data_IF_382581265377
#
_entry.id   IF_382581265377
#
_cell.length_a   1.000
_cell.length_b   1.000
_cell.length_c   1.000
_cell.angle_alpha   90.00
_cell.angle_beta   90.00
_cell.angle_gamma   90.00
#
_symmetry.space_group_name_H-M   'P 1'
#
loop_
_entity.id
_entity.type
_entity.pdbx_description
1 polymer ?
#
# COMPACT_ATOMS: atom_id res chain seq x y z
N UNK A 1 26.44 3.27 -0.14
CA UNK A 1 26.98 2.62 1.06
C UNK A 1 27.95 1.89 0.97
N UNK A 2 29.20 1.56 1.31
CA UNK A 2 30.33 0.37 1.78
C UNK A 2 29.53 -0.72 2.67
N UNK A 3 30.37 -1.56 2.67
CA UNK A 3 30.19 -2.83 3.38
C UNK A 3 30.61 -2.36 4.70
N UNK A 4 31.89 -1.69 4.81
CA UNK A 4 32.32 -1.70 6.73
C UNK A 4 31.49 -0.41 6.92
N UNK A 5 30.69 0.51 6.24
CA UNK A 5 29.55 1.58 6.79
C UNK A 5 28.76 0.46 7.13
N UNK A 6 27.71 -0.49 6.59
CA UNK A 6 27.14 -1.25 6.87
C UNK A 6 27.32 -1.86 7.93
N UNK A 7 28.23 -2.82 8.21
CA UNK A 7 28.92 -3.36 9.54
C UNK A 7 28.79 -2.24 10.77
N UNK A 8 29.79 -0.86 10.35
CA UNK A 8 29.53 0.12 12.12
C UNK A 8 28.24 0.44 12.18
N UNK A 9 27.17 0.80 11.16
CA UNK A 9 25.92 1.30 11.13
C UNK A 9 25.40 -0.43 12.05
N UNK A 10 25.30 -1.56 11.77
CA UNK A 10 25.06 -2.61 12.57
C UNK A 10 24.96 -2.63 13.77
N UNK A 11 26.74 -2.35 14.06
CA UNK A 11 27.32 -2.17 16.01
C UNK A 11 26.62 -1.54 16.43
N UNK A 12 26.81 -0.39 15.90
CA UNK A 12 26.33 1.28 16.53
C UNK A 12 24.28 0.94 17.08
N UNK A 13 24.55 0.42 16.05
CA UNK A 13 22.39 -0.21 16.10
C UNK A 13 22.37 -0.99 17.03
N UNK A 14 23.04 -1.79 17.35
CA UNK A 14 23.08 -2.97 18.42
C UNK A 14 23.22 -2.58 19.81
N UNK A 15 24.15 -1.70 20.19
CA UNK A 15 25.06 -0.94 21.67
C UNK A 15 23.60 -0.21 21.75
N UNK A 16 22.92 0.60 21.21
CA UNK A 16 21.52 1.44 21.43
C UNK A 16 20.70 0.51 22.08
N UNK A 17 20.25 -0.51 21.64
CA UNK A 17 19.53 -1.53 21.72
C UNK A 17 19.52 -2.19 22.42
N UNK A 18 20.78 -2.62 22.69
CA UNK A 18 21.57 -3.31 24.08
C UNK A 18 21.40 -2.30 25.02
N UNK A 19 21.85 -0.83 25.14
CA UNK A 19 21.78 0.33 25.97
C UNK A 19 20.56 0.28 26.64
N UNK A 20 19.20 0.25 25.93
CA UNK A 20 17.82 0.49 26.21
C UNK A 20 17.58 -0.97 27.06
N UNK A 21 17.82 -1.43 26.94
CA UNK A 21 17.93 -2.84 28.11
C UNK A 21 18.64 -3.04 29.21
N UNK A 22 19.38 -2.08 29.30
CA UNK A 22 20.81 -1.95 30.51
C UNK A 22 21.79 -2.74 30.21
N UNK A 23 22.49 -3.37 28.78
CA UNK A 23 23.17 -4.46 28.61
C UNK A 23 22.76 -5.63 29.16
N UNK A 24 21.28 -6.26 29.24
CA UNK A 24 20.75 -7.47 29.46
C UNK A 24 19.88 -7.92 28.30
N UNK A 25 20.55 -8.84 27.41
CA UNK A 25 20.02 -9.58 26.46
C UNK A 25 18.85 -10.05 26.56
N UNK A 26 18.19 -10.50 27.71
CA UNK A 26 17.11 -11.45 28.47
C UNK A 26 15.95 -10.14 28.28
N UNK A 27 16.39 -8.69 27.99
CA UNK A 27 15.17 -7.50 28.15
C UNK A 27 15.36 -7.01 26.77
N UNK A 28 16.18 -7.51 25.93
CA UNK A 28 15.92 -6.71 24.52
C UNK A 28 15.08 -7.32 23.78
N UNK A 29 13.61 -6.59 23.15
CA UNK A 29 12.85 -7.12 22.01
C UNK A 29 14.02 -7.79 20.90
N UNK A 30 13.47 -9.02 20.19
CA UNK A 30 13.53 -9.15 18.67
C UNK A 30 13.32 -8.18 17.88
N UNK A 31 14.88 -7.91 17.10
CA UNK A 31 14.58 -6.81 16.47
C UNK A 31 15.57 -7.27 15.31
N UNK A 32 15.38 -6.49 13.81
CA UNK A 32 15.84 -6.66 12.19
C UNK A 32 15.35 -5.64 11.54
N UNK A 33 16.39 -5.67 10.39
CA UNK A 33 15.78 -5.06 9.22
C UNK A 33 15.21 -5.93 8.50
N UNK A 34 14.04 -5.48 7.87
CA UNK A 34 12.84 -6.48 7.01
C UNK A 34 13.61 -6.52 5.58
N UNK A 35 14.85 -5.85 4.86
CA UNK A 35 15.36 -6.44 3.85
C UNK A 35 16.86 -7.13 4.11
N UNK A 36 17.75 -7.82 3.23
CA UNK A 36 18.77 -8.27 3.35
C UNK A 36 19.43 -7.00 2.87
N UNK A 37 19.98 -6.34 3.69
CA UNK A 37 20.84 -5.21 3.72
C UNK A 37 22.45 -5.52 2.95
N UNK A 38 22.44 -6.75 2.37
CA UNK A 38 23.79 -6.55 1.67
C UNK A 38 23.27 -6.57 0.15
N UNK A 39 22.67 -6.33 -0.09
CA UNK A 39 21.84 -6.25 -1.45
C UNK A 39 21.97 -5.15 -1.74
N UNK A 40 22.23 -4.16 -1.19
CA UNK A 40 22.25 -2.65 -1.49
C UNK A 40 24.11 -1.95 -1.30
N UNK A 41 24.82 -3.02 -0.80
CA UNK A 41 25.98 -2.81 -0.52
C UNK A 41 26.08 -2.46 -2.02
N UNK A 42 27.02 -0.60 -2.55
CA UNK A 42 28.04 -0.43 -3.12
C UNK A 42 26.85 -0.01 -4.55
N UNK A 43 25.06 -0.07 -4.20
CA UNK A 43 24.28 0.75 -4.71
C UNK A 43 24.43 2.14 -4.23
N UNK A 44 24.60 2.81 -5.58
CA UNK A 44 24.06 3.99 -5.32
C UNK A 44 22.83 4.83 -5.26
N UNK A 45 22.20 5.49 -4.50
CA UNK A 45 20.77 6.03 -4.63
C UNK A 45 19.81 4.92 -4.41
N UNK A 46 19.73 3.91 -3.27
CA UNK A 46 18.11 2.88 -3.78
C UNK A 46 17.57 3.61 -3.92
N UNK A 47 16.34 3.26 -4.41
CA UNK A 47 15.00 3.86 -5.29
C UNK A 47 14.42 4.41 -4.24
N UNK A 48 13.95 3.30 -3.11
CA UNK A 48 13.03 3.35 -2.09
C UNK A 48 13.82 3.04 -0.68
N UNK A 49 13.55 3.68 0.09
CA UNK A 49 13.26 3.31 2.18
C UNK A 49 12.12 3.64 2.40
N UNK A 50 11.43 2.26 2.63
CA UNK A 50 10.34 1.94 3.67
C UNK A 50 10.28 1.58 5.03
N UNK A 51 9.51 2.17 5.86
CA UNK A 51 9.64 2.06 7.34
C UNK A 51 8.21 2.01 7.76
N UNK A 52 7.76 0.65 8.18
CA UNK A 52 6.80 0.88 9.55
C UNK A 52 7.10 1.72 10.67
N UNK A 53 6.58 1.67 11.54
CA UNK A 53 6.92 2.24 13.01
C UNK A 53 7.34 1.44 13.96
N UNK A 54 7.24 -0.39 13.94
CA UNK A 54 7.85 -1.26 14.44
C UNK A 54 6.87 -2.29 13.65
N UNK A 55 7.86 -3.70 14.11
CA UNK A 55 7.58 -4.65 13.87
C UNK A 55 6.53 -5.49 14.53
N UNK A 56 5.22 -6.16 13.87
CA UNK A 56 4.55 -6.44 15.07
C UNK A 56 5.01 -8.14 15.20
N UNK A 57 4.05 -8.60 16.76
CA UNK A 57 4.51 -9.74 17.22
C UNK A 57 3.09 -10.38 17.99
N UNK A 58 3.11 -11.22 17.61
CA UNK A 58 1.93 -12.13 18.45
C UNK A 58 1.86 -12.38 19.57
N UNK A 59 3.11 -12.20 20.30
CA UNK A 59 3.76 -12.09 21.88
C UNK A 59 4.60 -11.48 22.19
N UNK A 60 4.78 -11.53 23.23
CA UNK A 60 5.92 -10.81 24.26
C UNK A 60 7.17 -11.38 23.74
N UNK A 61 8.30 -10.58 24.00
CA UNK A 61 9.73 -10.71 23.65
C UNK A 61 10.19 -11.61 24.06
N UNK A 62 9.46 -12.38 25.23
CA UNK A 62 10.09 -13.60 25.39
C UNK A 62 9.44 -14.60 24.98
N UNK A 63 8.16 -14.96 23.96
CA UNK A 63 7.71 -15.46 23.90
C UNK A 63 8.28 -15.77 22.49
N UNK A 64 8.95 -14.93 21.79
CA UNK A 64 9.28 -15.04 20.61
C UNK A 64 10.94 -14.99 20.62
N UNK A 65 12.05 -15.10 21.79
CA UNK A 65 13.15 -15.78 21.76
C UNK A 65 13.32 -16.89 22.44
N UNK A 66 12.05 -17.54 23.00
CA UNK A 66 11.61 -18.90 23.25
C UNK A 66 10.97 -19.67 21.60
N UNK A 67 10.88 -18.97 20.84
CA UNK A 67 10.50 -19.56 19.41
C UNK A 67 11.38 -20.18 18.70
N UNK A 68 10.82 -21.79 18.96
CA UNK A 68 12.42 -22.27 18.14
C UNK A 68 12.74 -21.28 16.80
N UNK A 69 11.79 -20.67 16.10
CA UNK A 69 11.81 -20.27 14.63
C UNK A 69 12.46 -18.70 14.87
N UNK A 70 12.30 -17.68 16.12
CA UNK A 70 12.83 -16.64 16.16
C UNK A 70 13.74 -16.08 17.48
N UNK A 71 14.93 -17.07 17.23
CA UNK A 71 15.75 -16.56 18.62
C UNK A 71 16.75 -16.01 18.61
N UNK A 72 16.73 -15.20 19.62
CA UNK A 72 18.05 -14.19 19.58
C UNK A 72 19.42 -15.21 20.82
N UNK A 73 20.19 -15.91 20.53
CA UNK A 73 21.00 -15.81 21.75
C UNK A 73 21.42 -15.46 22.65
N UNK A 74 20.81 -15.57 23.99
CA UNK A 74 20.80 -14.21 25.27
C UNK A 74 22.50 -14.54 25.59
N UNK A 75 23.31 -15.82 25.10
CA UNK A 75 24.61 -15.67 25.63
C UNK A 75 25.11 -14.78 25.02
N UNK A 76 24.86 -14.39 23.83
CA UNK A 76 25.94 -14.29 22.46
C UNK A 76 25.28 -12.81 21.84
N UNK A 77 24.03 -12.53 22.00
CA UNK A 77 23.20 -11.49 21.78
C UNK A 77 22.72 -11.52 20.54
N UNK A 78 22.94 -10.24 19.74
CA UNK A 78 22.52 -9.97 18.39
C UNK A 78 24.13 -9.70 17.22
N UNK A 79 24.12 -10.41 16.57
CA UNK A 79 25.53 -9.98 16.02
C UNK A 79 24.70 -9.18 14.72
N UNK A 80 26.24 -8.30 14.02
CA UNK A 80 26.10 -7.25 12.79
C UNK A 80 25.09 -8.00 11.70
N UNK A 81 25.95 -9.08 11.60
CA UNK A 81 25.44 -10.14 10.41
C UNK A 81 23.83 -10.53 10.42
N UNK A 82 23.46 -10.66 11.59
CA UNK A 82 22.18 -11.09 11.79
C UNK A 82 21.06 -10.01 11.85
N UNK A 83 21.63 -8.86 11.95
CA UNK A 83 20.74 -7.75 11.88
C UNK A 83 20.40 -7.21 10.27
N UNK A 84 21.58 -6.92 9.90
CA UNK A 84 21.71 -6.93 8.52
C UNK A 84 21.02 -7.47 7.52
N UNK A 85 20.91 -8.85 8.02
CA UNK A 85 19.89 -9.91 6.45
C UNK A 85 18.88 -10.44 7.27
N UNK A 86 18.61 -9.93 8.58
CA UNK A 86 17.76 -10.67 9.46
C UNK A 86 17.36 -11.96 9.57
N UNK A 87 18.42 -12.42 9.26
CA UNK A 87 18.61 -14.07 9.33
C UNK A 87 19.39 -14.54 10.60
N UNK A 88 18.26 -14.71 11.95
CA UNK A 88 18.11 -15.23 13.14
C UNK A 88 17.57 -16.07 13.00
N UNK A 89 16.54 -16.63 12.46
CA UNK A 89 15.58 -18.10 12.29
C UNK A 89 16.37 -19.42 12.56
N UNK A 90 16.26 -19.66 13.55
CA UNK A 90 16.79 -21.29 14.04
C UNK A 90 15.86 -22.73 13.65
N UNK A 91 14.63 -22.30 13.27
CA UNK A 91 13.91 -23.35 12.21
C UNK A 91 14.74 -24.09 11.01
N UNK A 92 14.76 -25.36 11.03
CA UNK A 92 15.81 -25.94 10.15
C UNK A 92 15.07 -25.95 8.68
N UNK A 93 13.85 -25.41 8.63
CA UNK A 93 13.02 -25.29 6.90
C UNK A 93 13.10 -23.69 6.45
N UNK A 94 14.02 -22.94 7.50
CA UNK A 94 14.20 -21.74 7.59
C UNK A 94 15.69 -21.19 7.68
N UNK A 95 16.21 -22.05 7.84
CA UNK A 95 17.56 -21.82 8.47
C UNK A 95 18.34 -20.77 7.38
N UNK A 96 19.15 -20.33 7.73
CA UNK A 96 19.66 -19.08 6.28
C UNK A 96 19.48 -18.31 5.63
N UNK A 97 17.18 -18.59 5.79
CA UNK A 97 16.85 -17.48 5.13
C UNK A 97 16.63 -16.03 5.34
N UNK A 98 17.42 -15.06 4.55
CA UNK A 98 16.76 -13.57 5.14
C UNK A 98 15.42 -13.10 5.47
N UNK A 99 15.08 -12.34 6.31
CA UNK A 99 13.76 -11.70 6.35
C UNK A 99 13.00 -11.31 5.09
N UNK A 100 13.65 -11.19 3.80
CA UNK A 100 13.18 -11.02 2.35
C UNK A 100 12.57 -12.20 2.23
N UNK A 101 13.58 -13.19 1.86
CA UNK A 101 12.90 -14.51 1.34
C UNK A 101 11.36 -14.98 2.28
N UNK A 102 11.20 -14.41 3.74
CA UNK A 102 10.15 -14.91 4.40
C UNK A 102 9.24 -14.04 4.11
N UNK A 103 9.19 -12.40 3.46
CA UNK A 103 7.88 -11.86 3.56
C UNK A 103 7.69 -11.88 2.17
N UNK A 104 7.80 -12.67 1.41
CA UNK A 104 6.98 -13.12 0.45
C UNK A 104 5.97 -13.95 0.63
N UNK A 105 5.83 -14.52 2.03
CA UNK A 105 4.83 -15.19 2.65
C UNK A 105 3.56 -14.49 3.38
N UNK A 106 4.11 -13.12 3.53
CA UNK A 106 3.01 -12.20 4.27
C UNK A 106 1.99 -11.12 3.57
N UNK A 107 0.72 -11.52 4.23
CA UNK A 107 -0.44 -10.66 3.21
C UNK A 107 -0.12 -9.66 3.79
N UNK A 108 0.57 -8.48 4.66
CA UNK A 108 1.02 -7.38 4.26
C UNK A 108 2.24 -6.73 3.67
N UNK A 109 2.73 -7.96 2.82
CA UNK A 109 3.76 -8.08 2.13
C UNK A 109 3.52 -7.34 0.83
N UNK A 110 2.62 -8.46 0.36
CA UNK A 110 1.48 -8.59 -0.75
C UNK A 110 0.88 -7.17 -0.99
N UNK A 111 0.00 -6.69 0.06
CA UNK A 111 -0.67 -5.46 -0.05
C UNK A 111 0.88 -4.05 0.13
N UNK A 112 1.49 -4.17 0.19
CA UNK A 112 2.47 -3.45 0.17
C UNK A 112 3.09 -3.26 -1.59
N UNK A 113 2.88 -4.28 -2.20
CA UNK A 113 3.25 -4.49 -3.69
C UNK A 113 2.51 -3.56 -3.98
N UNK A 114 1.51 -3.80 -3.43
CA UNK A 114 -0.28 -3.40 -3.89
C UNK A 114 -0.04 -2.05 -4.62
N UNK A 115 0.85 -0.91 -3.46
CA UNK A 115 0.79 0.10 -3.17
C UNK A 115 1.43 0.77 -4.27
N UNK A 116 2.76 -0.20 -4.81
CA UNK A 116 3.62 0.26 -5.80
C UNK A 116 3.50 -0.21 -7.09
N UNK A 117 2.34 -0.91 -7.29
CA UNK A 117 1.93 -1.69 -8.85
C UNK A 117 1.70 -0.79 -9.61
N UNK A 118 1.25 0.34 -9.72
CA UNK A 118 1.32 1.77 -10.53
C UNK A 118 2.35 2.71 -10.96
N UNK A 119 3.76 2.52 -10.20
CA UNK A 119 4.65 3.33 -10.62
C UNK A 119 5.57 2.45 -11.93
N UNK A 120 6.21 3.66 -12.50
CA UNK A 120 6.47 3.54 -13.46
C UNK A 120 8.17 2.96 -13.52
N UNK A 121 8.54 2.10 -14.58
CA UNK A 121 9.54 1.37 -14.09
C UNK A 121 9.90 0.13 -13.42
N UNK A 122 8.19 -0.56 -13.28
CA UNK A 122 7.99 -1.37 -12.14
C UNK A 122 8.26 -1.39 -11.26
N UNK A 123 7.43 -1.95 -10.61
CA UNK A 123 7.43 -2.65 -8.80
C UNK A 123 8.49 -2.55 -8.50
N UNK A 124 9.33 -1.29 -7.91
CA UNK A 124 10.54 -1.45 -6.61
C UNK A 124 10.52 -2.64 -5.92
N UNK A 125 9.55 -3.45 -5.50
CA UNK A 125 9.11 -4.80 -4.58
C UNK A 125 9.71 -5.68 -4.87
N UNK A 126 10.03 -5.83 -6.39
CA UNK A 126 10.24 -6.70 -7.18
C UNK A 126 11.69 -7.17 -6.92
N UNK A 127 12.75 -6.06 -6.80
CA UNK A 127 14.18 -6.13 -6.57
C UNK A 127 14.92 -5.68 -5.67
N UNK A 128 15.11 -6.72 -4.79
CA UNK A 128 15.95 -6.29 -3.79
C UNK A 128 16.62 -5.46 -3.71
N UNK A 129 18.03 -4.73 -4.58
CA UNK A 129 18.86 -3.81 -4.96
C UNK A 129 18.02 -2.58 -5.25
N UNK A 130 16.47 -2.37 -5.29
CA UNK A 130 15.78 -1.10 -5.58
C UNK A 130 14.88 -0.35 -4.50
N UNK A 131 15.02 -1.42 -3.15
CA UNK A 131 14.56 -0.70 -2.20
C UNK A 131 15.29 -1.06 -0.67
N UNK A 132 14.75 -0.59 0.64
CA UNK A 132 14.67 -0.99 2.02
C UNK A 132 13.81 -0.90 2.41
N UNK A 133 13.19 -2.30 3.32
CA UNK A 133 12.37 -2.47 4.04
C UNK A 133 12.47 -2.39 5.30
N UNK A 134 12.13 -1.60 5.94
CA UNK A 134 12.77 -1.45 7.53
C UNK A 134 11.25 -0.99 8.54
N UNK A 135 11.93 -0.25 9.75
CA UNK A 135 10.88 -0.22 10.51
C UNK A 135 11.46 1.00 10.93
N UNK A 136 11.03 2.03 11.62
CA UNK A 136 11.50 3.55 12.69
C UNK A 136 12.11 3.08 13.91
N UNK A 137 11.47 1.89 14.49
CA UNK A 137 12.04 1.44 15.67
C UNK A 137 11.86 -0.08 15.01
N UNK A 138 13.13 -0.64 15.67
CA UNK A 138 13.06 -2.78 15.47
C UNK A 138 12.46 -3.62 16.66
N UNK A 139 12.16 -2.46 17.49
CA UNK A 139 11.40 -3.76 18.47
C UNK A 139 9.74 -3.83 18.22
N UNK A 140 10.21 -5.27 18.20
CA UNK A 140 8.42 -6.01 18.11
C UNK A 140 7.50 -5.66 19.26
N UNK A 141 6.21 -5.64 18.87
CA UNK A 141 5.18 -5.40 19.75
C UNK A 141 3.87 -5.64 19.10
N UNK A 142 2.88 -6.46 19.77
CA UNK A 142 1.28 -6.31 19.46
C UNK A 142 1.15 -5.59 19.04
N UNK A 143 1.25 -4.11 19.50
CA UNK A 143 0.11 -2.84 19.46
C UNK A 143 1.79 -1.69 19.28
N UNK A 144 1.76 -1.12 18.65
CA UNK A 144 2.68 0.01 18.19
C UNK A 144 2.87 1.05 20.08
N UNK A 145 1.78 1.61 20.25
CA UNK A 145 1.41 2.32 21.39
C UNK A 145 2.32 1.44 22.62
N UNK A 146 2.54 -0.01 22.56
CA UNK A 146 3.41 -0.40 23.36
C UNK A 146 4.52 -0.10 24.09
N UNK A 147 5.01 0.32 22.81
CA UNK A 147 6.68 0.85 22.51
C UNK A 147 6.72 2.30 24.05
N UNK A 148 7.77 2.54 24.74
CA UNK A 148 7.95 3.73 25.60
C UNK A 148 8.45 4.72 24.36
N UNK A 149 8.17 5.74 24.22
CA UNK A 149 7.87 6.78 23.68
C UNK A 149 9.59 7.33 23.62
N UNK A 150 9.95 6.93 25.06
CA UNK A 150 11.87 7.61 25.09
C UNK A 150 12.67 6.34 24.11
N UNK A 151 12.26 4.97 24.28
CA UNK A 151 12.87 4.37 23.42
C UNK A 151 12.97 4.50 21.69
N UNK A 152 11.36 4.40 21.51
CA UNK A 152 11.17 5.10 20.01
C UNK A 152 12.07 6.27 19.42
N UNK A 153 12.16 7.36 20.37
CA UNK A 153 13.18 8.70 20.11
C UNK A 153 14.62 7.64 19.48
N UNK A 154 15.34 7.14 20.47
CA UNK A 154 16.49 7.02 20.52
C UNK A 154 16.82 5.98 19.20
N UNK A 155 15.59 4.96 19.31
CA UNK A 155 15.88 3.72 17.77
C UNK A 155 15.60 4.50 16.59
N UNK A 156 14.83 5.45 16.48
CA UNK A 156 14.63 5.87 15.20
C UNK A 156 15.99 6.79 14.63
N UNK A 157 16.80 7.36 15.69
CA UNK A 157 18.00 7.73 14.99
C UNK A 157 18.56 6.68 14.59
N UNK A 158 18.83 5.15 14.63
CA UNK A 158 19.11 4.23 13.84
C UNK A 158 18.92 4.49 12.75
N UNK A 159 17.51 4.59 12.40
CA UNK A 159 17.24 4.14 11.42
C UNK A 159 17.31 5.98 10.05
N UNK A 160 17.29 7.21 10.97
CA UNK A 160 17.96 8.07 10.36
C UNK A 160 19.11 7.96 9.71
N UNK A 161 19.97 7.07 10.75
CA UNK A 161 21.41 6.90 9.72
C UNK A 161 21.43 6.11 8.66
N UNK A 162 20.86 4.88 8.60
CA UNK A 162 20.96 3.89 7.83
C UNK A 162 20.46 4.78 6.83
N UNK A 163 18.80 5.88 6.67
CA UNK A 163 18.22 6.26 5.21
C UNK A 163 19.95 7.40 4.99
N UNK A 164 20.67 8.34 6.45
CA UNK A 164 21.95 8.81 5.57
C UNK A 164 22.61 8.18 4.75
N UNK A 165 23.19 6.78 5.49
CA UNK A 165 24.09 5.77 4.60
C UNK A 165 23.81 5.58 3.52
N UNK A 166 22.77 5.07 3.65
CA UNK A 166 22.28 4.56 2.00
C UNK A 166 21.44 5.39 1.13
N UNK A 167 21.02 6.74 1.58
CA UNK A 167 20.95 7.82 0.79
C UNK A 167 19.91 7.48 -0.43
N UNK A 168 18.53 6.86 -0.23
CA UNK A 168 17.39 6.93 -0.88
C UNK A 168 17.51 7.88 -1.74
N UNK A 169 16.97 7.77 -3.24
CA UNK A 169 15.98 8.43 -3.48
C UNK A 169 14.84 9.35 -2.87
N UNK A 170 13.96 8.14 -2.37
CA UNK A 170 12.88 8.81 -1.70
C UNK A 170 12.29 7.94 -0.35
N UNK A 171 11.63 8.63 0.47
CA UNK A 171 11.02 7.50 1.80
C UNK A 171 9.54 7.63 1.80
N UNK A 172 9.22 5.92 2.35
CA UNK A 172 7.56 6.15 2.22
C UNK A 172 7.65 5.42 4.16
N UNK A 173 7.24 6.39 4.99
CA UNK A 173 6.54 5.96 6.07
C UNK A 173 5.23 4.81 5.81
N UNK A 174 5.34 4.11 6.30
CA UNK A 174 4.15 3.57 6.72
C UNK A 174 3.41 3.92 7.98
N UNK A 175 2.20 3.88 8.49
CA UNK A 175 1.64 4.52 9.84
C UNK A 175 1.99 6.10 9.79
N UNK A 176 1.85 6.96 8.51
CA UNK A 176 2.46 7.94 8.07
C UNK A 176 2.28 9.01 9.38
N UNK A 177 1.06 9.18 10.05
CA UNK A 177 0.67 9.99 10.87
C UNK A 177 1.79 9.64 11.87
N UNK A 178 1.91 8.22 12.51
CA UNK A 178 2.35 8.39 13.87
C UNK A 178 3.86 8.54 13.46
N UNK A 179 4.31 8.06 12.78
CA UNK A 179 5.67 8.48 12.37
C UNK A 179 6.52 9.76 11.92
N UNK A 180 5.53 10.59 11.75
CA UNK A 180 5.89 11.92 11.07
C UNK A 180 5.65 12.69 12.77
N UNK A 181 4.63 12.43 13.60
CA UNK A 181 4.44 12.68 15.15
C UNK A 181 5.66 12.75 15.62
N UNK A 182 6.18 11.22 15.50
CA UNK A 182 7.32 11.15 16.73
C UNK A 182 8.44 12.05 15.78
N UNK A 183 8.90 11.54 14.42
CA UNK A 183 9.92 12.56 13.71
C UNK A 183 10.04 14.37 13.94
N UNK A 184 8.62 14.75 14.55
CA UNK A 184 8.72 15.93 14.58
C UNK A 184 9.31 16.31 16.08
N UNK A 185 8.65 15.28 17.20
CA UNK A 185 9.42 15.26 18.40
C UNK A 185 10.56 15.22 18.74
N UNK A 186 11.25 15.04 18.28
CA UNK A 186 12.82 14.62 17.72
C UNK A 186 13.59 15.82 17.83
N UNK A 187 14.91 16.08 18.99
CA UNK A 187 15.53 17.44 18.62
C UNK A 187 16.86 16.46 18.66
N UNK A 188 17.98 16.38 17.47
CA UNK A 188 19.07 16.02 16.93
C UNK A 188 19.47 16.45 15.97
N UNK A 189 20.78 17.46 15.91
CA UNK A 189 21.49 17.40 14.78
C UNK A 189 21.70 16.46 13.74
N UNK A 190 21.34 15.51 14.11
CA UNK A 190 21.37 14.17 12.90
C UNK A 190 20.10 13.90 12.21
N UNK A 191 18.87 15.00 12.27
CA UNK A 191 17.54 15.12 11.73
C UNK A 191 17.32 16.28 11.56
N UNK A 192 16.99 16.47 10.70
CA UNK A 192 16.25 18.05 10.08
C UNK A 192 14.99 17.14 9.27
N UNK A 193 13.91 17.24 10.11
CA UNK A 193 12.42 16.80 9.55
C UNK A 193 11.70 17.82 9.32
N UNK A 194 10.71 18.37 8.30
CA UNK A 194 10.14 19.40 7.44
C UNK A 194 8.83 18.71 7.19
N UNK A 195 7.38 18.90 7.23
CA UNK A 195 6.48 19.18 6.73
C UNK A 195 5.96 19.99 5.65
N UNK A 196 5.82 19.10 4.62
CA UNK A 196 5.33 20.31 3.58
C UNK A 196 3.93 20.42 3.23
N UNK A 197 3.05 19.53 3.31
CA UNK A 197 1.76 19.18 2.98
C UNK A 197 1.18 17.65 4.08
N UNK A 198 -0.23 18.07 4.34
CA UNK A 198 -1.22 16.91 5.18
C UNK A 198 -2.30 17.33 4.56
N UNK A 199 -2.84 15.77 3.99
CA UNK A 199 -4.19 15.76 3.07
C UNK A 199 -4.53 14.12 3.44
N UNK A 200 -5.58 14.63 4.12
CA UNK A 200 -6.78 13.04 4.93
C UNK A 200 -5.49 12.31 5.71
N UNK A 201 -5.00 11.49 5.58
CA UNK A 201 -4.13 10.60 6.08
C UNK A 201 -3.04 10.16 5.76
N UNK A 202 -2.27 11.06 4.28
CA UNK A 202 -1.62 11.08 3.62
C UNK A 202 -0.54 12.38 3.87
N UNK A 203 0.81 12.31 4.12
CA UNK A 203 1.44 13.37 4.95
C UNK A 203 2.91 13.73 4.00
N UNK A 204 3.24 14.49 3.22
CA UNK A 204 4.79 15.08 2.46
C UNK A 204 5.15 15.69 3.63
N UNK A 205 7.26 15.54 3.17
CA UNK A 205 8.25 16.73 3.87
C UNK A 205 8.97 16.10 3.63
N UNK A 206 10.08 16.47 4.21
CA UNK A 206 11.29 16.12 4.12
C UNK A 206 12.21 15.33 5.29
N UNK A 207 13.09 14.23 4.90
CA UNK A 207 13.92 13.63 5.97
C UNK A 207 15.22 14.41 5.17
N UNK A 208 16.10 14.77 5.96
CA UNK A 208 17.46 15.10 5.52
C UNK A 208 17.68 16.01 4.05
N UNK A 209 16.64 16.81 3.94
CA UNK A 209 16.59 16.93 2.49
C UNK A 209 16.01 15.97 1.30
N UNK A 210 16.12 14.39 2.16
CA UNK A 210 14.91 13.56 0.87
C UNK A 210 13.67 13.65 0.55
N UNK A 211 13.28 13.34 -0.01
CA UNK A 211 11.19 13.40 -0.25
C UNK A 211 10.79 12.87 0.79
N UNK A 212 9.98 12.31 1.51
CA UNK A 212 9.66 11.44 2.71
C UNK A 212 7.60 11.09 2.19
N UNK A 213 6.99 10.57 2.06
CA UNK A 213 5.99 10.41 1.75
C UNK A 213 5.71 9.51 3.22
N UNK A 214 4.22 9.97 4.28
CA UNK A 214 3.63 9.55 4.85
C UNK A 214 2.48 8.39 4.47
N UNK A 215 2.39 7.17 4.26
CA UNK A 215 0.89 6.66 3.76
C UNK A 215 0.14 5.81 5.39
N UNK A 216 -0.54 5.58 5.07
CA UNK A 216 -1.66 4.57 5.97
C UNK A 216 -0.97 3.18 5.87
N UNK A 217 -0.87 2.20 7.02
CA UNK A 217 -0.23 1.02 6.71
C UNK A 217 -0.88 -0.01 6.36
N UNK A 218 -0.61 -0.50 5.40
CA UNK A 218 -0.93 -1.96 4.32
C UNK A 218 -1.98 -2.87 4.93
N UNK A 219 -1.53 -2.68 5.95
CA UNK A 219 -2.18 -4.09 7.35
C UNK A 219 -3.95 -3.34 7.65
N UNK A 220 -4.13 -1.74 7.41
CA UNK A 220 -5.20 -1.03 7.65
C UNK A 220 -6.69 -1.35 6.96
N UNK A 221 -8.04 -1.57 7.64
CA UNK A 221 -8.79 -1.21 6.72
C UNK A 221 -9.25 -0.60 6.36
N UNK A 222 -8.50 -0.72 4.51
CA UNK A 222 -8.91 0.50 3.59
C UNK A 222 -9.99 0.19 2.51
N UNK A 223 -10.71 1.02 2.10
CA UNK A 223 -11.05 0.29 0.97
C UNK A 223 -10.42 0.46 -0.28
N UNK A 224 -10.93 -0.08 -1.18
CA UNK A 224 -9.98 -0.51 -2.63
C UNK A 224 -10.03 1.39 -2.85
N UNK A 225 -11.04 2.33 -2.99
CA UNK A 225 -10.62 3.15 -3.81
C UNK A 225 -9.89 3.96 -2.85
N UNK A 226 -9.80 3.85 -1.67
CA UNK A 226 -8.43 4.44 -0.57
C UNK A 226 -6.86 3.94 -1.14
N UNK A 227 -6.82 2.38 -1.49
CA UNK A 227 -5.81 1.73 -1.94
C UNK A 227 -5.38 2.24 -3.18
N UNK A 228 -6.46 2.41 -3.89
CA UNK A 228 -6.04 3.43 -5.36
C UNK A 228 -5.84 4.27 -5.43
N UNK A 229 -6.31 5.71 -4.72
CA UNK A 229 -5.92 6.88 -3.86
C UNK A 229 -4.57 6.46 -4.27
N UNK A 230 -4.35 5.31 -2.81
CA UNK A 230 -2.36 5.86 -2.43
C UNK A 230 -1.73 5.41 -3.69
N UNK A 231 -1.79 4.22 -4.28
CA UNK A 231 -1.07 4.00 -5.53
C UNK A 231 -1.24 4.93 -6.80
N UNK A 232 -2.03 5.69 -6.91
CA UNK A 232 -1.67 6.56 -7.54
C UNK A 232 -1.29 7.69 -7.17
N UNK A 233 -0.73 8.65 -5.80
CA UNK A 233 -0.40 9.37 -4.90
C UNK A 233 1.19 8.56 -4.83
N UNK A 234 1.68 7.69 -4.90
CA UNK A 234 2.64 6.91 -4.55
C UNK A 234 3.26 6.88 -6.10
N UNK A 235 2.72 6.67 -7.07
CA UNK A 235 2.97 6.63 -8.55
C UNK A 235 3.75 8.20 -8.71
N UNK A 236 3.13 8.88 -8.47
CA UNK A 236 3.41 10.51 -8.70
C UNK A 236 4.34 10.96 -7.89
N UNK A 237 4.47 10.59 -6.80
CA UNK A 237 5.64 11.01 -5.68
C UNK A 237 6.73 9.83 -6.04
N UNK A 238 6.78 8.92 -6.62
CA UNK A 238 8.12 8.27 -6.85
C UNK A 238 8.22 8.51 -8.67
N UNK A 239 7.57 9.60 -9.14
CA UNK A 239 8.35 9.83 -10.40
C UNK A 239 8.98 11.32 -10.01
N UNK A 240 8.22 12.34 -9.39
CA UNK A 240 8.73 13.78 -9.08
C UNK A 240 8.86 13.81 -7.67
N UNK A 241 9.10 13.05 -6.83
CA UNK A 241 9.52 13.30 -5.25
C UNK A 241 8.20 13.94 -4.87
N UNK A 242 7.37 14.61 -5.43
CA UNK A 242 6.40 15.54 -4.66
C UNK A 242 4.73 15.09 -5.00
N UNK A 243 3.89 15.78 -4.20
CA UNK A 243 2.64 15.06 -4.23
C UNK A 243 1.40 16.13 -4.27
N UNK A 244 1.47 17.58 -4.05
CA UNK A 244 1.10 18.40 -4.76
C UNK A 244 -0.22 18.40 -5.49
N UNK A 245 0.21 18.26 -7.10
CA UNK A 245 -0.21 18.18 -8.41
C UNK A 245 -1.12 17.16 -7.92
N UNK A 246 -1.18 15.73 -7.26
CA UNK A 246 -1.65 14.65 -7.32
C UNK A 246 -2.83 14.77 -6.13
N UNK A 247 -2.27 15.53 -4.81
CA UNK A 247 -3.42 16.11 -4.21
C UNK A 247 -4.70 17.27 -4.91
N UNK A 248 -3.89 18.05 -5.96
CA UNK A 248 -4.83 18.80 -6.47
C UNK A 248 -5.65 18.25 -7.22
N UNK A 249 -5.55 16.99 -8.29
CA UNK A 249 -6.54 16.14 -9.08
C UNK A 249 -6.93 15.48 -8.16
N UNK A 250 -6.33 14.56 -7.11
CA UNK A 250 -7.44 14.15 -6.20
C UNK A 250 -8.26 14.99 -5.45
N UNK A 251 -8.34 16.41 -5.20
CA UNK A 251 -9.17 17.15 -4.71
C UNK A 251 -10.04 17.68 -5.63
N UNK A 252 -9.75 18.28 -6.49
CA UNK A 252 -10.97 18.20 -7.90
C UNK A 252 -11.71 17.34 -7.86
N UNK A 253 -11.10 15.78 -8.33
CA UNK A 253 -11.85 15.03 -7.98
C UNK A 253 -12.75 14.68 -7.31
N UNK A 254 -11.97 14.62 -5.84
CA UNK A 254 -13.12 14.97 -4.19
C UNK A 254 -14.06 15.73 -4.62
N UNK A 255 -13.70 17.41 -4.88
CA UNK A 255 -15.04 18.45 -4.74
C UNK A 255 -15.46 18.57 -6.13
N UNK A 256 -15.83 17.78 -6.94
CA UNK A 256 -15.77 17.19 -7.94
C UNK A 256 -17.30 15.86 -7.43
N UNK A 257 -16.91 15.47 -6.55
CA UNK A 257 -17.83 14.23 -6.31
C UNK A 257 -17.95 13.68 -4.89
N UNK A 258 -17.89 15.02 -4.09
CA UNK A 258 -18.80 14.92 -2.92
C UNK A 258 -19.69 15.55 -2.60
N UNK A 259 -20.91 15.43 -3.78
CA UNK A 259 -22.07 15.12 -3.30
C UNK A 259 -22.44 13.53 -2.82
N UNK A 260 -22.57 13.82 -1.61
CA UNK A 260 -23.26 12.28 -1.06
C UNK A 260 -24.69 12.49 -1.36
N UNK A 261 -24.78 11.62 -2.17
CA UNK A 261 -26.05 11.14 -2.99
C UNK A 261 -26.76 10.93 -2.08
N UNK A 262 -28.44 10.89 -1.78
CA UNK A 262 -28.88 10.33 -0.49
C UNK A 262 -29.38 8.51 -1.69
N UNK A 263 -29.52 8.10 -0.90
CA UNK A 263 -30.20 6.82 -1.13
C UNK A 263 -31.17 6.90 -2.41
N UNK A 264 -32.33 8.05 -2.45
CA UNK A 264 -32.95 8.45 -3.11
C UNK A 264 -32.86 9.20 -4.41
N UNK A 265 -31.80 9.81 -4.40
CA UNK A 265 -30.62 10.75 -5.51
C UNK A 265 -30.17 9.54 -6.12
N UNK A 266 -29.92 8.58 -5.85
CA UNK A 266 -28.45 7.07 -6.52
C UNK A 266 -29.89 6.63 -6.88
N UNK A 267 -30.97 6.10 -6.40
CA UNK A 267 -32.30 5.08 -7.04
C UNK A 267 -33.05 5.82 -8.34
N UNK A 268 -32.79 7.43 -8.37
CA UNK A 268 -33.79 8.05 -9.42
C UNK A 268 -32.36 7.99 -10.61
N UNK A 269 -30.93 8.19 -10.40
CA UNK A 269 -30.23 7.80 -11.34
C UNK A 269 -29.77 6.10 -12.03
N UNK A 270 -30.01 5.80 -11.19
CA UNK A 270 -30.20 3.97 -11.47
C UNK A 270 -31.43 3.64 -12.28
N UNK A 271 -32.52 4.75 -12.09
CA UNK A 271 -33.85 4.31 -12.72
C UNK A 271 -33.87 4.78 -14.56
N UNK A 272 -33.05 6.21 -14.22
CA UNK A 272 -32.83 6.65 -15.61
C UNK A 272 -31.74 5.93 -16.33
N UNK A 273 -31.10 5.66 -15.89
CA UNK A 273 -29.63 4.41 -16.85
C UNK A 273 -30.31 3.04 -17.12
N UNK A 274 -31.33 3.25 -16.20
CA UNK A 274 -32.19 1.70 -16.45
C UNK A 274 -33.23 2.10 -17.72
N UNK A 275 -33.60 2.85 -17.74
CA UNK A 275 -34.57 3.20 -18.70
C UNK A 275 -33.57 3.94 -20.11
N UNK A 276 -33.05 4.44 -19.99
CA UNK A 276 -32.47 4.97 -21.11
C UNK A 276 -31.61 3.82 -22.18
N UNK A 277 -31.04 2.50 -21.36
CA UNK A 277 -30.20 1.59 -22.03
C UNK A 277 -31.46 0.82 -22.51
N UNK A 278 -32.78 0.43 -21.58
CA UNK A 278 -33.71 0.16 -22.52
C UNK A 278 -34.29 0.55 -23.68
N UNK A 279 -34.05 1.63 -24.14
CA UNK A 279 -34.70 2.10 -24.76
C UNK A 279 -33.47 2.85 -26.23
N UNK A 280 -32.04 2.78 -25.78
CA UNK A 280 -31.25 3.00 -26.75
C UNK A 280 -30.32 1.89 -27.11
N UNK A 281 -30.51 1.10 -26.18
CA UNK A 281 -29.21 -0.27 -26.51
C UNK A 281 -29.89 -2.03 -26.85
N UNK A 282 -30.52 -1.40 -28.00
CA UNK A 282 -31.60 -2.96 -27.79
C UNK A 282 -30.65 -4.27 -28.06
N UNK A 283 -29.08 -3.80 -28.14
CA UNK A 283 -28.15 -5.12 -28.28
C UNK A 283 -27.85 -5.60 -26.36
N UNK A 284 -28.31 -5.12 -26.08
CA UNK A 284 -28.14 -5.30 -24.70
C UNK A 284 -29.43 -6.18 -24.09
N UNK A 285 -29.08 -7.18 -23.35
CA UNK A 285 -30.32 -7.96 -22.57
C UNK A 285 -30.74 -7.64 -21.56
N UNK A 286 -31.78 -7.65 -21.01
CA UNK A 286 -32.52 -7.34 -19.44
C UNK A 286 -31.54 -9.17 -19.27
N UNK A 287 -30.92 -8.87 -18.02
CA UNK A 287 -31.06 -9.79 -17.01
C UNK A 287 -31.53 -9.92 -15.87
N UNK A 288 -32.52 -10.92 -16.13
CA UNK A 288 -33.78 -10.97 -14.89
C UNK A 288 -33.28 -10.48 -13.61
N UNK A 289 -34.02 -10.26 -13.00
CA UNK A 289 -33.45 -9.44 -11.73
C UNK A 289 -33.56 -10.44 -10.53
N UNK A 290 -32.33 -10.80 -10.01
CA UNK A 290 -32.26 -11.84 -9.17
C UNK A 290 -33.07 -11.46 -7.99
N UNK A 291 -33.51 -12.67 -7.81
CA UNK A 291 -34.52 -13.06 -6.51
C UNK A 291 -33.56 -12.89 -5.43
N UNK A 292 -33.74 -12.47 -4.19
CA UNK A 292 -34.70 -12.53 -3.25
C UNK A 292 -32.44 -11.95 -2.18
N UNK A 293 -31.46 -11.62 -2.95
CA UNK A 293 -29.94 -11.05 -1.86
C UNK A 293 -29.66 -9.87 -2.26
N UNK A 294 -30.23 -9.00 -3.28
CA UNK A 294 -29.22 -8.17 -4.03
C UNK A 294 -30.11 -7.09 -4.31
N UNK A 295 -31.01 -6.38 -3.07
CA UNK A 295 -32.48 -5.20 -3.15
C UNK A 295 -31.26 -4.14 -4.36
N UNK A 296 -32.19 -3.88 -5.13
CA UNK A 296 -32.10 -2.80 -6.24
C UNK A 296 -31.26 -3.21 -7.39
N UNK A 297 -30.60 -4.15 -7.16
CA UNK A 297 -29.64 -4.39 -8.68
C UNK A 297 -30.49 -4.82 -9.75
N UNK A 298 -30.08 -3.84 -10.79
CA UNK A 298 -30.81 -4.88 -12.55
C UNK A 298 -29.40 -4.21 -13.17
N UNK A 299 -29.79 -5.21 -13.93
CA UNK A 299 -28.40 -5.79 -14.74
C UNK A 299 -29.01 -6.28 -16.11
N UNK A 300 -28.21 -6.03 -17.48
CA UNK A 300 -28.16 -6.40 -18.72
C UNK A 300 -26.65 -7.23 -19.19
N UNK A 301 -26.99 -8.04 -19.66
CA UNK A 301 -25.55 -8.41 -21.11
C UNK A 301 -25.99 -8.25 -21.97
N UNK A 302 -24.56 -8.31 -22.73
CA UNK A 302 -24.69 -8.21 -24.24
C UNK A 302 -25.04 -9.14 -24.85
N UNK A 303 -25.64 -9.58 -25.77
CA UNK A 303 -26.35 -10.56 -26.46
C UNK A 303 -25.09 -11.81 -26.72
N UNK A 304 -23.80 -11.52 -26.66
CA UNK A 304 -22.57 -12.73 -26.68
C UNK A 304 -22.12 -13.16 -25.30
N UNK A 305 -22.69 -12.49 -24.17
CA UNK A 305 -21.85 -12.58 -22.65
C UNK A 305 -20.92 -11.95 -22.68
N UNK A 306 -20.40 -11.01 -23.56
CA UNK A 306 -18.87 -10.78 -23.42
C UNK A 306 -18.71 -9.73 -22.23
N UNK A 307 -19.67 -8.69 -21.49
CA UNK A 307 -20.06 -8.39 -20.39
C UNK A 307 -21.11 -8.51 -19.72
N UNK A 308 -21.59 -8.16 -18.87
CA UNK A 308 -22.65 -8.14 -17.91
C UNK A 308 -22.61 -6.73 -16.98
N UNK A 309 -23.90 -5.59 -16.93
CA UNK A 309 -23.57 -4.81 -16.79
C UNK A 309 -24.78 -4.58 -15.86
N UNK A 310 -24.51 -3.72 -13.91
CA UNK A 310 -25.36 -4.08 -13.02
C UNK A 310 -25.57 -2.65 -12.42
N UNK A 311 -26.84 -2.31 -12.10
CA UNK A 311 -26.96 -0.52 -11.28
C UNK A 311 -27.39 -1.31 -10.10
N UNK A 312 -27.48 -0.21 -8.87
CA UNK A 312 -27.81 -0.71 -7.94
C UNK A 312 -27.94 0.49 -6.93
N UNK A 313 -28.82 1.33 -5.79
CA UNK A 313 -28.67 1.92 -5.15
C UNK A 313 -27.84 1.96 -3.92
N UNK A 314 -27.02 1.28 -3.87
CA UNK A 314 -26.00 0.82 -2.68
C UNK A 314 -24.64 1.70 -2.90
N UNK A 315 -24.53 2.64 -1.65
CA UNK A 315 -23.31 3.36 -1.63
C UNK A 315 -22.37 2.87 -1.87
N UNK A 316 -21.23 3.35 -2.84
CA UNK A 316 -20.22 3.18 -3.23
C UNK A 316 -19.89 2.29 -4.48
N UNK A 317 -21.30 1.94 -4.31
CA UNK A 317 -21.16 0.61 -5.56
C UNK A 317 -22.35 0.50 -6.76
N UNK A 318 -23.09 2.06 -7.36
CA UNK A 318 -23.14 2.99 -8.43
C UNK A 318 -23.79 1.41 -9.41
N UNK A 319 -22.97 1.49 -10.27
CA UNK A 319 -22.53 0.98 -11.60
C UNK A 319 -21.51 -0.08 -11.65
N UNK A 320 -21.86 -1.00 -11.99
CA UNK A 320 -20.88 -2.61 -12.37
C UNK A 320 -21.11 -3.38 -12.67
N UNK A 321 -19.77 -3.28 -13.91
CA UNK A 321 -19.01 -3.99 -15.07
C UNK A 321 -18.40 -5.41 -14.58
N UNK A 322 -18.98 -6.40 -15.82
CA UNK A 322 -18.11 -7.54 -15.82
C UNK A 322 -17.76 -8.04 -16.59
N UNK A 323 -17.07 -8.41 -16.94
CA UNK A 323 -16.18 -9.36 -18.41
C UNK A 323 -14.98 -10.21 -17.66
N UNK A 324 -14.56 -11.54 -18.56
CA UNK A 324 -13.73 -12.14 -18.48
C UNK A 324 -13.01 -11.84 -19.87
N UNK A 325 -12.96 -10.79 -20.55
CA UNK A 325 -12.52 -10.49 -21.82
C UNK A 325 -11.30 -9.99 -21.57
N UNK A 326 -10.11 -9.78 -22.07
CA UNK A 326 -8.89 -9.36 -21.69
C UNK A 326 -8.85 -8.29 -22.26
N UNK A 327 -8.97 -8.15 -23.43
CA UNK A 327 -9.35 -6.53 -24.05
C UNK A 327 -10.39 -5.42 -23.57
N UNK A 328 -11.39 -5.95 -23.38
CA UNK A 328 -12.57 -5.31 -21.90
C UNK A 328 -11.58 -4.67 -21.02
N UNK A 329 -10.79 -5.97 -20.24
CA UNK A 329 -10.39 -5.00 -19.74
C UNK A 329 -8.96 -4.20 -19.27
N UNK A 330 -8.21 -4.31 -20.23
CA UNK A 330 -7.51 -4.12 -20.76
C UNK A 330 -7.57 -1.94 -21.32
N UNK A 331 -8.61 -2.14 -22.14
CA UNK A 331 -9.72 -0.80 -22.58
C UNK A 331 -9.57 -0.02 -20.91
N UNK A 332 -10.24 -0.86 -20.15
CA UNK A 332 -10.91 -0.06 -19.09
C UNK A 332 -10.38 0.09 -17.89
N UNK A 333 -9.35 -0.46 -17.57
CA UNK A 333 -8.44 -0.79 -16.90
C UNK A 333 -7.26 0.92 -17.10
N UNK A 334 -7.44 1.31 -18.47
CA UNK A 334 -6.46 2.51 -19.00
C UNK A 334 -7.25 3.82 -17.89
N UNK A 335 -8.63 3.74 -17.55
CA UNK A 335 -9.22 4.66 -17.38
C UNK A 335 -9.97 4.66 -15.64
N UNK A 336 -9.95 3.20 -15.55
CA UNK A 336 -10.99 2.39 -14.40
C UNK A 336 -10.12 1.23 -13.80
N UNK A 337 -10.28 1.01 -12.24
CA UNK A 337 -9.29 0.05 -11.70
C UNK A 337 -10.21 -0.88 -11.50
N UNK A 338 -10.14 -2.43 -12.04
CA UNK A 338 -10.68 -3.67 -11.85
C UNK A 338 -10.65 -4.52 -10.69
N UNK A 339 -11.20 -4.89 -9.82
CA UNK A 339 -10.51 -6.11 -8.39
C UNK A 339 -11.64 -7.38 -9.60
N UNK A 340 -10.50 -8.44 -9.35
CA UNK A 340 -11.05 -9.95 -9.54
C UNK A 340 -11.94 -10.37 -8.89
N UNK A 341 -13.08 -10.57 -9.25
CA UNK A 341 -14.01 -11.41 -8.48
C UNK A 341 -14.13 -12.65 -8.10
N UNK A 342 -14.59 -13.35 -7.27
CA UNK A 342 -14.45 -15.02 -7.24
C UNK A 342 -14.51 -15.70 -7.64
N UNK A 343 -15.15 -15.76 -9.41
CA UNK A 343 -15.68 -15.98 -9.97
C UNK A 343 -14.69 -15.81 -11.30
N UNK A 344 -13.34 -15.50 -10.73
CA UNK A 344 -12.12 -15.37 -12.40
C UNK A 344 -12.89 -14.25 -13.49
N UNK A 345 -13.77 -13.47 -12.63
CA UNK A 345 -14.14 -12.35 -13.27
C UNK A 345 -13.44 -11.11 -13.17
N UNK A 346 -13.51 -10.21 -13.91
CA UNK A 346 -13.04 -8.64 -13.63
C UNK A 346 -14.85 -8.24 -13.49
N UNK A 347 -14.46 -7.00 -12.10
CA UNK A 347 -15.89 -6.38 -11.38
C UNK A 347 -14.69 -4.43 -11.35
N UNK A 348 -15.71 -3.91 -12.62
CA UNK A 348 -15.32 -2.58 -12.25
C UNK A 348 -16.04 -1.99 -11.75
N UNK A 349 -16.10 -1.45 -10.45
CA UNK A 349 -17.23 -0.52 -9.90
C UNK A 349 -16.93 1.12 -10.05
N UNK A 350 -18.24 1.76 -10.72
CA UNK A 350 -18.04 2.66 -10.80
C UNK A 350 -19.75 3.65 -9.55
N UNK A 351 -18.98 4.56 -9.20
CA UNK A 351 -19.99 5.34 -8.08
C UNK A 351 -20.61 6.56 -8.68
N UNK A 352 -21.99 6.36 -8.76
CA UNK A 352 -23.22 7.23 -9.13
C UNK A 352 -22.34 9.43 -9.06
N UNK A 353 -21.55 9.15 -8.00
CA UNK A 353 -21.15 10.45 -7.86
C UNK A 353 -20.19 11.29 -9.10
N UNK A 354 -19.75 10.25 -9.92
CA UNK A 354 -18.82 10.26 -11.06
C UNK A 354 -19.46 10.82 -12.17
N UNK A 355 -21.22 10.31 -12.25
CA UNK A 355 -21.86 10.29 -13.33
C UNK A 355 -23.12 11.29 -13.53
N UNK A 356 -22.68 12.17 -12.30
CA UNK A 356 -24.01 13.08 -12.31
C UNK A 356 -23.80 14.09 -13.08
N UNK A 357 -22.91 14.49 -13.89
CA UNK A 357 -23.16 15.67 -14.94
C UNK A 357 -24.03 15.33 -16.27
N UNK A 358 -23.69 13.86 -16.60
CA UNK A 358 -24.54 13.09 -17.41
C UNK A 358 -24.36 11.94 -17.42
N UNK A 359 -25.14 11.25 -16.88
CA UNK A 359 -25.41 9.95 -16.50
C UNK A 359 -25.64 8.77 -18.11
N UNK A 360 -26.51 9.50 -18.49
CA UNK A 360 -26.47 8.58 -20.16
C UNK A 360 -25.47 8.91 -20.95
N UNK A 361 -24.92 9.91 -21.27
CA UNK A 361 -23.62 10.29 -22.09
C UNK A 361 -22.25 9.35 -21.77
N UNK A 362 -22.18 9.57 -20.30
CA UNK A 362 -21.23 8.75 -19.71
C UNK A 362 -21.48 6.82 -19.91
N UNK A 363 -22.73 6.63 -19.65
CA UNK A 363 -22.89 4.94 -20.01
C UNK A 363 -22.41 5.01 -21.77
N UNK A 364 -23.15 5.56 -22.79
CA UNK A 364 -22.73 5.61 -23.96
C UNK A 364 -21.64 5.34 -24.17
N UNK A 365 -20.57 6.31 -23.77
CA UNK A 365 -19.30 6.16 -23.70
C UNK A 365 -18.32 4.81 -23.58
N UNK A 366 -19.28 3.91 -22.35
CA UNK A 366 -18.84 3.26 -22.03
C UNK A 366 -18.99 1.64 -22.87
N UNK A 367 -20.77 2.05 -23.03
CA UNK A 367 -20.89 0.84 -23.96
C UNK A 367 -20.48 0.51 -25.40
N UNK A 368 -20.31 1.97 -25.72
CA UNK A 368 -20.14 2.14 -27.25
C UNK A 368 -18.44 1.80 -27.49
N UNK A 369 -17.32 1.76 -26.48
CA UNK A 369 -16.06 1.52 -26.49
C UNK A 369 -16.28 0.20 -26.31
N UNK A 370 -16.94 -0.63 -25.10
CA UNK A 370 -16.52 -1.73 -25.19
C UNK A 370 -17.77 -2.70 -26.53
N UNK A 371 -18.60 -2.11 -27.65
CA UNK A 371 -19.14 -2.82 -28.65
C UNK A 371 -18.29 -2.45 -29.95
N UNK A 372 -17.11 -1.39 -29.81
CA UNK A 372 -15.98 -1.08 -30.97
C UNK A 372 -14.99 -2.45 -30.75
N UNK A 373 -14.97 -2.71 -29.35
CA UNK A 373 -14.15 -4.11 -29.12
C UNK A 373 -14.62 -5.37 -29.60
N UNK A 374 -15.69 -5.52 -28.89
CA UNK A 374 -16.15 -6.74 -28.99
C UNK A 374 -16.69 -7.50 -30.89
N UNK A 375 -16.49 -6.11 -31.84
CA UNK A 375 -16.73 -6.15 -33.07
C UNK A 375 -15.11 -6.66 -33.55
N UNK A 376 -14.11 -5.74 -33.26
CA UNK A 376 -12.90 -5.99 -33.54
C UNK A 376 -12.72 -7.64 -33.41
N UNK A 377 -13.15 -8.64 -32.07
CA UNK A 377 -12.56 -9.54 -31.39
C UNK A 377 -13.93 -10.79 -32.56
N UNK A 378 -14.54 -10.23 -33.63
CA UNK A 378 -15.58 -11.15 -34.28
C UNK A 378 -14.58 -11.26 -35.74
N UNK A 379 -13.94 -10.60 -36.03
CA UNK A 379 -12.93 -10.85 -37.07
C UNK A 379 -11.38 -11.63 -36.53
#
# INVERSE_FOLDING_TARGET
>A
MTREELETWAKDTIDVYHGLANHDWSKVPAFYTQSDLTQIVGIDNVDVFIAGINPGSDGSYLDMINNPNWCIDHNVGMTPQQLITGSFCKNPDRKNLTSWQLHETWTYFKRLKGYFSLVNGGNPLEDEKRFILTNASFFATCKACQLPKASIQQTILCTIELIRKSSPKRIVFLSGKATFKTLKSIKSDKLKFEIDCEANDILHGYVNGIPCLGLPHPSAHLSNAKRQEIGQILKYFYETGEIENALTIFKLTEKSHTTNLTKEERRSIMQELFQYIESHHSELQHISQGEGHRRGLVGFSDVRSAFELYFTDVKDNGIQIFTQESPIIELLTKQYSFAQDKKDRFKLIIDYSKVTSSPTSFIDKIINKINCICSTLQQ
#
